data_IF_438230058431
#
_entry.id   IF_438230058431
#
_cell.length_a   1.000
_cell.length_b   1.000
_cell.length_c   1.000
_cell.angle_alpha   90.00
_cell.angle_beta   90.00
_cell.angle_gamma   90.00
#
_symmetry.space_group_name_H-M   'P 1'
#
loop_
_entity.id
_entity.type
_entity.pdbx_description
1 polymer ?
#
# COMPACT_ATOMS: atom_id res chain seq x y z
N UNK A 1 -0.70 -7.93 -90.00
CA UNK A 1 -0.77 -6.67 -89.39
C UNK A 1 -0.91 -6.92 -87.89
N UNK A 2 -0.10 -6.97 -87.33
CA UNK A 2 0.10 -7.53 -85.78
C UNK A 2 0.19 -6.34 -84.59
N UNK A 3 -1.02 -6.83 -83.86
CA UNK A 3 -1.49 -5.71 -82.74
C UNK A 3 -0.42 -6.77 -81.62
N UNK A 4 0.56 -5.67 -80.97
CA UNK A 4 1.66 -5.72 -80.10
C UNK A 4 0.28 -5.73 -78.33
N UNK A 5 0.06 -6.67 -77.73
CA UNK A 5 -0.48 -6.09 -76.47
C UNK A 5 0.86 -6.07 -75.29
N UNK A 6 1.16 -5.23 -74.79
CA UNK A 6 2.06 -4.42 -73.66
C UNK A 6 0.93 -5.02 -72.06
N UNK A 7 1.49 -6.24 -71.58
CA UNK A 7 1.32 -6.63 -70.24
C UNK A 7 1.35 -5.81 -69.50
N UNK A 8 1.38 -4.56 -68.73
CA UNK A 8 1.82 -4.07 -67.56
C UNK A 8 1.72 -5.03 -66.07
N UNK A 9 2.84 -5.34 -65.91
CA UNK A 9 2.41 -5.92 -64.57
C UNK A 9 2.76 -4.81 -63.35
N UNK A 10 1.35 -4.56 -62.58
CA UNK A 10 1.75 -3.72 -61.15
C UNK A 10 2.37 -4.72 -60.04
N UNK A 11 3.89 -4.50 -60.09
CA UNK A 11 4.16 -4.90 -58.62
C UNK A 11 3.71 -4.73 -57.22
N UNK A 12 2.34 -5.09 -56.50
CA UNK A 12 2.00 -4.65 -55.56
C UNK A 12 2.96 -5.11 -54.43
N UNK A 13 3.83 -3.71 -53.83
CA UNK A 13 4.94 -3.86 -53.08
C UNK A 13 3.95 -4.24 -51.43
N UNK A 14 4.16 -5.02 -51.02
CA UNK A 14 3.06 -4.99 -49.30
C UNK A 14 4.39 -4.27 -48.54
N UNK A 15 3.75 -3.29 -47.87
CA UNK A 15 4.32 -2.58 -47.21
C UNK A 15 3.74 -3.64 -45.50
N UNK A 16 5.05 -4.31 -45.17
CA UNK A 16 4.46 -5.26 -43.49
C UNK A 16 5.07 -3.85 -42.59
N UNK A 17 4.06 -3.17 -42.30
CA UNK A 17 4.19 -2.46 -40.69
C UNK A 17 4.06 -3.65 -39.28
N UNK A 18 5.42 -3.45 -39.13
CA UNK A 18 6.03 -4.33 -37.88
C UNK A 18 5.71 -3.47 -36.80
N UNK A 19 4.22 -3.67 -36.19
CA UNK A 19 3.59 -3.31 -35.21
C UNK A 19 4.60 -3.67 -33.89
N UNK A 20 6.10 -3.46 -33.28
CA UNK A 20 6.60 -3.63 -32.43
C UNK A 20 5.54 -3.09 -31.56
N UNK A 21 5.49 -4.26 -30.48
CA UNK A 21 4.64 -3.84 -28.80
C UNK A 21 5.77 -2.71 -28.45
N UNK A 22 4.94 -1.41 -27.63
CA UNK A 22 5.79 -0.31 -27.06
C UNK A 22 5.48 -1.16 -25.54
N UNK A 23 6.22 -1.19 -25.26
CA UNK A 23 6.68 -1.56 -24.08
C UNK A 23 6.06 -0.26 -23.22
N UNK A 24 4.71 0.16 -22.61
CA UNK A 24 4.85 0.66 -21.98
C UNK A 24 5.06 1.13 -20.45
N UNK A 25 6.63 1.42 -20.57
CA UNK A 25 6.73 1.92 -18.94
C UNK A 25 5.84 1.98 -18.38
N UNK A 26 5.51 1.13 -17.39
CA UNK A 26 4.91 1.38 -16.15
C UNK A 26 5.37 3.20 -15.57
N UNK A 27 4.65 4.22 -15.70
CA UNK A 27 4.87 5.27 -15.80
C UNK A 27 4.13 5.36 -13.73
N UNK A 28 5.33 5.71 -13.07
CA UNK A 28 4.85 6.18 -11.45
C UNK A 28 3.63 7.49 -11.94
N UNK A 29 2.56 7.06 -10.83
CA UNK A 29 1.48 7.91 -10.90
C UNK A 29 2.21 9.32 -10.53
N UNK A 30 1.77 10.87 -11.32
CA UNK A 30 1.93 12.06 -10.86
C UNK A 30 1.50 12.55 -9.37
N UNK A 31 0.45 11.80 -8.85
CA UNK A 31 0.43 12.45 -7.94
C UNK A 31 1.34 11.81 -6.58
N UNK A 32 1.54 10.45 -6.51
CA UNK A 32 2.76 10.08 -5.91
C UNK A 32 4.01 10.81 -6.11
N UNK A 33 4.14 10.61 -6.86
CA UNK A 33 5.33 12.10 -7.32
C UNK A 33 5.19 13.38 -6.63
N UNK A 34 4.37 13.91 -6.04
CA UNK A 34 4.02 15.46 -5.69
C UNK A 34 3.88 15.27 -4.13
N UNK A 35 3.95 14.19 -2.99
CA UNK A 35 4.16 13.83 -2.09
C UNK A 35 4.98 14.21 -1.53
N UNK A 36 4.94 15.16 -0.12
CA UNK A 36 6.55 15.27 0.50
C UNK A 36 6.17 14.38 2.30
N UNK A 37 5.46 14.54 2.54
CA UNK A 37 5.11 14.02 3.51
C UNK A 37 3.68 13.27 3.78
N UNK A 38 3.93 12.18 4.52
CA UNK A 38 2.25 11.14 4.95
C UNK A 38 2.51 11.07 6.43
N UNK A 39 1.25 10.16 6.86
CA UNK A 39 0.92 10.24 8.24
C UNK A 39 0.01 8.81 8.22
N UNK A 40 -0.29 8.47 9.54
CA UNK A 40 -0.72 6.92 9.56
C UNK A 40 -1.52 7.27 11.14
N UNK A 41 -2.88 7.33 11.06
CA UNK A 41 -3.61 6.96 11.80
C UNK A 41 -4.47 5.96 11.62
N UNK A 42 -4.70 4.65 12.91
CA UNK A 42 -6.30 4.00 12.43
C UNK A 42 -7.13 3.54 14.15
N UNK A 43 -6.60 5.23 14.53
CA UNK A 43 -7.61 4.74 15.73
C UNK A 43 -7.85 6.26 16.10
N UNK A 44 -9.67 6.12 16.66
CA UNK A 44 -9.89 7.89 17.12
C UNK A 44 -9.46 8.76 15.95
N UNK A 45 -10.12 8.67 14.63
CA UNK A 45 -10.15 9.49 12.92
C UNK A 45 -10.81 9.88 13.53
N UNK A 46 -10.90 11.86 13.22
CA UNK A 46 -11.27 12.59 13.43
C UNK A 46 -11.47 13.48 12.05
N UNK A 47 -12.29 13.30 11.40
CA UNK A 47 -12.31 13.84 10.09
C UNK A 47 -12.24 15.31 9.70
N UNK A 48 -12.16 16.42 10.78
CA UNK A 48 -11.64 17.54 10.93
C UNK A 48 -10.48 17.77 11.03
N UNK A 49 -9.94 16.87 12.26
CA UNK A 49 -8.16 16.99 12.31
C UNK A 49 -7.89 16.60 11.16
N UNK A 50 -7.79 15.24 9.94
CA UNK A 50 -7.39 15.02 9.41
C UNK A 50 -7.50 15.92 8.27
N UNK A 51 -8.84 16.83 8.14
CA UNK A 51 -8.77 18.37 7.02
C UNK A 51 -7.85 19.18 7.85
N UNK A 52 -7.63 19.42 8.55
CA UNK A 52 -6.72 20.72 8.87
C UNK A 52 -5.02 20.19 9.56
N UNK A 53 -4.91 18.63 8.92
CA UNK A 53 -3.21 18.61 9.04
C UNK A 53 -2.76 19.08 7.73
N UNK A 54 -1.28 18.99 7.17
CA UNK A 54 -0.61 19.57 6.60
C UNK A 54 -0.50 18.12 5.62
N UNK A 55 -0.53 17.34 5.50
CA UNK A 55 0.27 15.81 5.18
C UNK A 55 -0.38 15.83 3.88
N UNK A 56 0.27 15.81 3.15
CA UNK A 56 0.24 14.83 1.59
C UNK A 56 -0.59 13.91 1.20
N UNK A 57 -0.38 12.52 1.72
CA UNK A 57 -1.09 11.55 1.58
C UNK A 57 -1.05 10.93 3.40
N UNK A 58 -2.55 10.30 3.70
CA UNK A 58 -2.85 10.04 4.67
C UNK A 58 -3.45 8.56 4.98
N UNK A 59 -3.17 7.43 5.70
CA UNK A 59 -3.87 6.37 5.76
C UNK A 59 -4.59 6.22 6.78
N UNK A 60 -5.72 5.71 6.84
CA UNK A 60 -6.92 5.54 8.13
C UNK A 60 -7.71 4.48 7.81
N UNK A 61 -8.14 3.79 8.89
CA UNK A 61 -9.31 3.11 9.01
C UNK A 61 -10.31 3.95 7.77
N UNK A 62 -11.13 2.57 7.00
CA UNK A 62 -12.19 3.71 5.96
C UNK A 62 -13.44 3.61 6.71
N UNK A 63 -13.57 3.59 8.12
CA UNK A 63 -14.89 3.85 8.96
C UNK A 63 -14.25 4.38 10.47
N UNK A 64 -15.78 4.66 10.98
CA UNK A 64 -15.60 5.48 12.47
C UNK A 64 -14.79 4.72 13.26
N UNK A 65 -15.16 3.61 13.43
CA UNK A 65 -14.70 2.87 14.43
C UNK A 65 -14.09 1.09 13.86
N UNK A 66 -12.95 0.36 15.11
CA UNK A 66 -12.12 -0.64 14.73
C UNK A 66 -13.35 -1.80 13.95
N UNK A 67 -14.25 -1.72 13.89
CA UNK A 67 -15.36 -2.98 13.53
C UNK A 67 -15.23 -2.70 11.88
N UNK A 68 -15.33 -1.22 11.68
CA UNK A 68 -15.92 -0.75 10.03
C UNK A 68 -17.25 -1.44 9.90
N UNK A 69 -18.19 -1.43 10.44
CA UNK A 69 -19.85 -1.66 10.10
C UNK A 69 -19.86 -0.89 9.42
N UNK A 70 -19.60 0.35 9.46
CA UNK A 70 -20.05 1.47 8.63
C UNK A 70 -18.77 2.29 8.04
N UNK A 71 -18.50 2.24 6.77
CA UNK A 71 -17.38 3.19 6.09
C UNK A 71 -17.69 4.69 6.08
N UNK A 72 -16.73 5.51 6.07
CA UNK A 72 -16.93 6.82 5.98
C UNK A 72 -17.88 7.06 4.91
N UNK A 73 -18.95 8.11 4.72
CA UNK A 73 -19.58 8.33 3.67
C UNK A 73 -18.99 9.67 2.88
N UNK A 74 -19.10 9.12 1.50
CA UNK A 74 -17.80 9.41 0.54
C UNK A 74 -17.70 11.45 0.63
N UNK A 75 -18.64 11.95 1.10
CA UNK A 75 -18.94 13.46 1.82
C UNK A 75 -17.48 13.53 2.50
N UNK A 76 -17.78 13.26 3.48
CA UNK A 76 -16.45 12.68 4.74
C UNK A 76 -15.00 13.05 4.49
N UNK A 77 -14.61 11.57 3.33
CA UNK A 77 -13.44 11.09 2.79
C UNK A 77 -13.30 12.35 1.87
N UNK A 78 -14.10 12.97 0.70
CA UNK A 78 -13.80 14.59 -0.16
C UNK A 78 -13.56 15.64 1.21
N UNK A 79 -14.15 15.87 2.04
CA UNK A 79 -13.90 16.63 3.41
C UNK A 79 -12.47 16.30 3.67
N UNK A 80 -12.05 14.99 4.19
CA UNK A 80 -10.29 15.09 4.68
C UNK A 80 -9.50 15.19 3.68
N UNK A 81 -9.74 15.15 2.67
CA UNK A 81 -8.90 15.36 1.42
C UNK A 81 -8.82 16.77 0.84
N UNK A 82 -9.43 17.67 1.37
CA UNK A 82 -9.03 19.32 1.62
C UNK A 82 -8.03 19.60 2.14
N UNK A 83 -7.22 19.64 2.24
CA UNK A 83 -6.07 20.37 2.81
C UNK A 83 -6.00 21.88 3.11
N UNK A 84 -5.72 22.82 4.44
CA UNK A 84 -5.68 23.80 4.67
C UNK A 84 -5.51 25.25 3.52
N UNK A 85 -4.05 24.77 3.20
CA UNK A 85 -3.78 25.15 1.65
C UNK A 85 -4.80 24.95 0.50
N UNK A 86 -5.43 24.55 0.41
CA UNK A 86 -6.83 24.47 -0.70
C UNK A 86 -6.56 23.59 -1.64
N UNK A 87 -5.17 22.70 -1.58
CA UNK A 87 -4.93 21.49 -2.07
C UNK A 87 -5.24 20.20 -2.15
N UNK A 88 -5.81 19.09 -2.63
CA UNK A 88 -5.82 18.13 -1.88
C UNK A 88 -5.10 17.27 -1.65
N UNK A 89 -5.15 15.84 -0.88
CA UNK A 89 -4.30 15.02 -0.61
C UNK A 89 -4.62 13.66 -0.99
N UNK A 90 -3.77 12.40 -0.84
CA UNK A 90 -3.96 11.39 -1.14
C UNK A 90 -4.52 10.28 0.33
N UNK A 91 -5.89 9.88 0.16
CA UNK A 91 -6.44 9.33 1.45
C UNK A 91 -6.43 8.07 1.27
N UNK A 92 -6.02 6.83 1.84
CA UNK A 92 -5.52 5.43 2.04
C UNK A 92 -6.27 5.00 3.06
N UNK A 93 -6.76 3.80 2.26
CA UNK A 93 -7.59 3.14 3.29
C UNK A 93 -6.58 1.74 4.17
N UNK A 94 -6.28 1.77 5.05
CA UNK A 94 -5.94 0.26 5.70
C UNK A 94 -6.76 -0.86 5.15
N UNK A 95 -5.97 -2.01 5.20
CA UNK A 95 -6.54 -3.45 4.66
C UNK A 95 -5.39 -4.27 4.91
N UNK A 96 -5.88 -5.06 5.80
CA UNK A 96 -5.02 -5.94 6.14
C UNK A 96 -5.15 -7.62 5.27
N UNK A 97 -4.51 -8.22 4.20
CA UNK A 97 -4.29 -9.67 3.59
C UNK A 97 -3.92 -10.52 4.15
N UNK A 98 -3.00 -10.10 5.03
CA UNK A 98 -2.18 -11.55 5.89
C UNK A 98 -2.56 -11.95 6.76
N UNK A 99 -3.36 -10.98 7.67
CA UNK A 99 -4.28 -11.61 8.63
C UNK A 99 -5.53 -11.48 8.96
N UNK A 100 -6.39 -12.24 9.31
CA UNK A 100 -7.70 -11.73 9.96
C UNK A 100 -8.10 -11.13 11.06
N UNK A 101 -8.78 -9.82 11.18
CA UNK A 101 -8.83 -9.29 12.35
C UNK A 101 -10.90 -9.72 13.29
N UNK A 102 -9.87 -10.34 14.52
CA UNK A 102 -11.44 -10.84 14.90
C UNK A 102 -12.20 -9.44 15.41
N UNK A 103 -11.28 -8.28 15.20
CA UNK A 103 -12.31 -6.62 15.93
C UNK A 103 -13.25 -6.12 14.12
N UNK A 104 -13.26 -6.99 13.23
CA UNK A 104 -13.89 -6.37 12.28
C UNK A 104 -14.92 -6.84 11.62
N UNK A 105 -15.80 -6.11 11.01
CA UNK A 105 -17.08 -6.66 10.47
C UNK A 105 -17.51 -7.77 10.03
N UNK A 106 -16.41 -8.58 9.13
CA UNK A 106 -16.61 -9.98 8.82
C UNK A 106 -16.34 -10.48 9.73
N UNK A 107 -16.04 -10.49 10.97
CA UNK A 107 -15.22 -11.67 12.21
C UNK A 107 -16.78 -12.17 12.01
N UNK A 108 -16.64 -13.70 12.44
CA UNK A 108 -17.72 -14.70 13.22
C UNK A 108 -17.52 -15.09 14.32
N UNK A 109 -18.53 -15.12 15.31
CA UNK A 109 -18.00 -15.49 16.24
C UNK A 109 -17.76 -16.96 16.68
N UNK A 110 -18.34 -17.92 15.91
CA UNK A 110 -18.14 -19.19 15.95
C UNK A 110 -16.44 -19.42 15.04
N UNK A 111 -16.15 -18.38 14.80
CA UNK A 111 -14.49 -18.92 14.28
C UNK A 111 -13.68 -19.46 15.64
N UNK A 112 -13.75 -18.96 16.76
CA UNK A 112 -13.09 -19.48 17.48
C UNK A 112 -13.15 -21.00 18.29
N UNK A 113 -14.32 -21.54 17.45
CA UNK A 113 -14.73 -22.92 18.32
C UNK A 113 -14.77 -23.84 16.74
N UNK A 114 -15.43 -23.38 15.88
CA UNK A 114 -15.32 -23.84 14.25
C UNK A 114 -14.43 -23.38 13.41
N UNK A 115 -13.14 -23.44 13.88
CA UNK A 115 -12.17 -22.56 12.94
C UNK A 115 -12.75 -22.53 11.33
N UNK A 116 -12.60 -22.06 10.58
CA UNK A 116 -12.88 -22.07 8.45
C UNK A 116 -10.69 -22.49 8.70
N UNK A 117 -10.90 -23.42 7.52
CA UNK A 117 -9.85 -23.93 7.37
C UNK A 117 -8.41 -23.32 7.08
N UNK A 118 -8.76 -21.88 6.25
CA UNK A 118 -8.05 -20.61 6.01
C UNK A 118 -7.27 -20.16 7.20
N UNK A 119 -8.07 -19.99 8.19
CA UNK A 119 -7.73 -19.64 9.44
C UNK A 119 -7.13 -20.22 10.35
N UNK A 120 -5.63 -19.17 10.75
CA UNK A 120 -4.80 -19.95 11.86
C UNK A 120 -5.26 -19.49 13.33
N UNK A 121 -4.34 -20.09 14.14
CA UNK A 121 -3.97 -19.52 15.32
C UNK A 121 -4.19 -18.24 15.68
N UNK A 122 -4.14 -17.51 16.74
CA UNK A 122 -4.19 -16.23 16.83
C UNK A 122 -2.77 -15.57 17.15
N UNK A 123 -2.28 -14.61 16.21
CA UNK A 123 -0.98 -13.95 16.49
C UNK A 123 -0.82 -13.58 18.18
N UNK A 124 0.42 -13.96 18.69
CA UNK A 124 0.89 -14.11 19.86
C UNK A 124 1.12 -12.59 19.90
N UNK A 125 1.81 -11.94 19.45
CA UNK A 125 2.29 -10.63 19.17
C UNK A 125 1.90 -9.66 19.16
N UNK A 126 0.38 -10.19 17.95
CA UNK A 126 -0.70 -9.07 17.81
C UNK A 126 -2.43 -9.72 18.18
N UNK A 127 -2.69 -8.99 19.41
CA UNK A 127 -3.83 -9.85 20.32
C UNK A 127 -5.16 -9.49 19.24
N UNK A 128 -6.52 -10.61 18.85
CA UNK A 128 -7.23 -10.19 17.87
C UNK A 128 -6.62 -10.15 16.61
N UNK A 129 -5.71 -10.51 15.89
CA UNK A 129 -5.20 -10.87 14.71
C UNK A 129 -4.88 -12.51 14.57
N UNK A 130 -5.16 -12.76 13.38
CA UNK A 130 -4.87 -14.26 13.08
C UNK A 130 -4.46 -14.50 11.93
N UNK A 131 -3.04 -15.48 11.89
CA UNK A 131 -2.57 -15.62 10.35
C UNK A 131 -3.54 -16.40 9.48
N UNK A 132 -3.78 -16.07 8.20
CA UNK A 132 -4.82 -16.72 7.13
C UNK A 132 -3.89 -17.30 6.20
N UNK A 133 -4.39 -18.58 5.54
CA UNK A 133 -4.24 -18.76 4.03
C UNK A 133 -4.16 -17.64 3.11
N UNK A 134 -4.02 -16.83 2.85
CA UNK A 134 -4.36 -15.84 1.52
C UNK A 134 -4.45 -16.38 0.77
N UNK A 135 -3.90 -17.23 -0.17
CA UNK A 135 -4.23 -17.92 -1.40
C UNK A 135 -5.36 -18.44 -1.67
N UNK A 136 -6.18 -18.49 -0.16
CA UNK A 136 -7.82 -19.50 -0.18
C UNK A 136 -8.77 -18.52 -0.24
N UNK A 137 -9.81 -18.83 -1.77
CA UNK A 137 -10.73 -18.07 -2.31
C UNK A 137 -11.81 -17.36 -1.14
N UNK A 138 -12.15 -18.14 -0.05
CA UNK A 138 -12.93 -17.84 1.05
C UNK A 138 -12.99 -16.58 1.84
N UNK A 139 -11.04 -16.14 1.99
CA UNK A 139 -10.20 -15.46 2.38
C UNK A 139 -10.10 -14.07 1.64
N UNK A 140 -10.26 -14.36 0.01
CA UNK A 140 -10.21 -13.46 -1.23
C UNK A 140 -11.63 -12.68 -1.12
N UNK A 141 -12.46 -13.84 -0.78
CA UNK A 141 -14.47 -13.18 -1.04
C UNK A 141 -14.53 -11.89 0.21
N UNK A 142 -13.61 -12.26 0.99
CA UNK A 142 -14.08 -11.36 2.07
C UNK A 142 -12.97 -10.02 1.70
N UNK A 143 -11.98 -9.85 1.16
CA UNK A 143 -11.36 -8.94 0.77
C UNK A 143 -12.05 -8.14 -0.08
N UNK A 144 -12.35 -9.14 -1.74
CA UNK A 144 -12.91 -8.28 -2.48
C UNK A 144 -14.10 -9.30 -3.43
N UNK A 145 -14.71 -8.42 -4.52
CA UNK A 145 -15.25 -9.16 -5.43
C UNK A 145 -16.80 -9.22 -5.21
N UNK A 146 -17.33 -8.86 -3.82
CA UNK A 146 -18.75 -8.61 -3.69
C UNK A 146 -18.95 -7.26 -2.82
N UNK A 147 -20.36 -6.38 -2.91
CA UNK A 147 -20.80 -5.36 -1.67
C UNK A 147 -20.04 -5.30 -0.65
N UNK A 148 -20.10 -6.49 0.10
CA UNK A 148 -20.17 -6.32 1.57
C UNK A 148 -18.37 -6.71 1.72
N UNK A 149 -17.62 -7.09 0.51
CA UNK A 149 -16.51 -7.16 0.83
C UNK A 149 -15.17 -6.01 1.38
N UNK A 150 -14.44 -6.07 1.81
CA UNK A 150 -12.96 -5.05 2.44
C UNK A 150 -13.20 -3.97 1.02
N UNK A 151 -12.73 -4.38 0.35
CA UNK A 151 -12.21 -3.52 -0.71
C UNK A 151 -13.23 -2.68 -1.64
N UNK A 152 -14.72 -3.61 -1.54
CA UNK A 152 -15.38 -2.79 -2.12
C UNK A 152 -16.42 -2.07 -1.67
N UNK A 153 -16.11 -1.59 0.24
CA UNK A 153 -16.68 -0.65 0.68
C UNK A 153 -15.85 0.60 0.69
N UNK A 154 -14.42 0.06 0.41
CA UNK A 154 -13.27 0.88 0.49
C UNK A 154 -13.55 1.80 -0.81
N UNK A 155 -13.50 1.20 -1.66
CA UNK A 155 -13.74 1.73 -3.21
C UNK A 155 -15.16 2.66 -3.19
N UNK A 156 -16.60 1.78 -2.70
CA UNK A 156 -17.26 2.90 -2.38
C UNK A 156 -17.75 4.26 -1.71
N UNK A 157 -16.78 3.88 -0.71
CA UNK A 157 -16.19 5.23 0.44
C UNK A 157 -15.50 6.65 -0.38
N UNK A 158 -15.06 6.08 -1.61
CA UNK A 158 -14.16 7.22 -2.42
C UNK A 158 -12.70 7.19 -1.78
N UNK A 159 -11.73 6.34 -1.45
CA UNK A 159 -10.02 6.25 -1.29
C UNK A 159 -10.03 6.25 -2.27
N UNK A 160 -8.28 6.66 -2.13
CA UNK A 160 -7.46 7.25 -3.55
C UNK A 160 -7.29 6.15 -3.80
N UNK A 161 -6.63 5.15 -2.28
CA UNK A 161 -5.62 3.87 -2.57
C UNK A 161 -6.33 3.12 -1.53
N UNK A 162 -5.49 1.70 -0.85
CA UNK A 162 -5.05 1.09 -0.19
C UNK A 162 -3.94 1.12 0.23
N UNK A 163 -3.62 0.95 1.89
CA UNK A 163 -2.21 0.61 2.14
C UNK A 163 -2.87 -0.73 2.28
N UNK A 164 -1.60 -2.03 2.12
CA UNK A 164 -2.05 -3.52 2.23
C UNK A 164 -1.05 -3.83 3.37
N UNK A 165 -1.62 -4.45 4.61
CA UNK A 165 -1.24 -4.68 5.60
C UNK A 165 -0.83 -6.25 5.57
N UNK A 166 0.63 -6.55 6.17
CA UNK A 166 0.08 -8.08 6.38
C UNK A 166 0.90 -8.87 4.65
N UNK A 167 1.60 -7.95 3.96
CA UNK A 167 2.13 -8.53 2.81
C UNK A 167 3.54 -9.43 3.17
N UNK A 168 4.30 -9.45 4.65
CA UNK A 168 5.32 -9.68 5.02
C UNK A 168 4.80 -11.25 5.24
N UNK A 169 3.43 -11.79 5.71
CA UNK A 169 3.23 -12.71 5.77
C UNK A 169 3.14 -14.13 5.42
N UNK A 170 3.49 -13.73 4.18
CA UNK A 170 4.29 -14.79 3.56
C UNK A 170 5.78 -15.29 3.53
N UNK A 171 6.16 -15.10 4.88
CA UNK A 171 7.53 -15.42 5.64
C UNK A 171 7.28 -16.33 6.16
N UNK A 172 5.83 -16.16 7.48
CA UNK A 172 5.59 -17.14 8.43
C UNK A 172 5.19 -18.74 7.74
N UNK A 173 4.83 -17.86 5.82
CA UNK A 173 4.19 -19.39 5.43
C UNK A 173 5.35 -20.44 4.29
N UNK A 174 6.43 -19.74 4.42
CA UNK A 174 7.62 -19.80 3.51
C UNK A 174 8.02 -21.62 3.79
N UNK A 175 7.89 -22.01 5.02
CA UNK A 175 8.27 -22.78 5.60
C UNK A 175 7.85 -24.11 5.48
N UNK A 176 5.70 -24.31 5.45
CA UNK A 176 5.22 -24.44 4.99
C UNK A 176 4.33 -24.70 3.31
N UNK A 177 4.79 -23.86 2.66
CA UNK A 177 4.48 -23.47 1.43
C UNK A 177 5.47 -22.79 0.38
N UNK A 178 5.93 -23.92 -0.16
CA UNK A 178 7.47 -23.04 -1.22
C UNK A 178 6.60 -21.81 -1.72
N UNK A 179 5.50 -21.64 -2.61
CA UNK A 179 4.68 -20.82 -3.43
C UNK A 179 4.39 -19.83 -2.72
N UNK A 180 4.45 -19.44 -1.15
CA UNK A 180 3.78 -18.58 -0.33
C UNK A 180 4.18 -17.03 -0.98
N UNK A 181 5.40 -16.77 -1.35
CA UNK A 181 5.76 -15.50 -1.58
C UNK A 181 5.03 -14.97 -2.96
N UNK A 182 4.99 -15.80 -3.77
CA UNK A 182 4.33 -15.88 -5.43
C UNK A 182 2.69 -15.97 -5.43
N UNK A 183 2.41 -16.56 -4.31
CA UNK A 183 0.76 -16.23 -3.77
C UNK A 183 0.84 -15.15 -3.51
N UNK A 184 1.37 -14.11 -2.72
CA UNK A 184 1.54 -12.78 -1.87
C UNK A 184 0.65 -12.13 -2.95
N UNK A 185 2.32 -11.95 -4.24
CA UNK A 185 2.28 -11.51 -4.92
C UNK A 185 0.94 -11.55 -5.69
N UNK A 186 0.52 -12.93 -6.03
CA UNK A 186 -0.88 -13.14 -7.29
C UNK A 186 -2.11 -12.59 -6.36
N UNK A 187 -2.40 -12.64 -4.82
CA UNK A 187 -3.14 -11.59 -4.30
C UNK A 187 -3.37 -10.23 -4.49
N UNK A 188 -1.97 -9.52 -4.23
CA UNK A 188 -2.07 -8.17 -4.40
C UNK A 188 -1.97 -7.70 -5.41
N UNK A 189 -1.93 -8.56 -6.78
CA UNK A 189 -2.02 -8.38 -8.26
C UNK A 189 -3.89 -8.87 -8.59
N UNK A 190 -4.30 -9.35 -7.82
CA UNK A 190 -5.68 -9.69 -7.85
C UNK A 190 -6.43 -8.49 -7.66
N UNK A 191 -5.80 -7.88 -6.24
CA UNK A 191 -6.80 -6.73 -5.69
C UNK A 191 -6.32 -5.57 -6.60
N UNK A 192 -5.17 -5.30 -7.20
CA UNK A 192 -4.88 -3.76 -7.53
C UNK A 192 -5.87 -4.33 -8.97
N UNK A 193 -6.19 -5.62 -9.94
CA UNK A 193 -6.43 -5.69 -11.17
C UNK A 193 -7.92 -5.11 -10.49
N UNK A 194 -8.72 -5.60 -9.87
CA UNK A 194 -10.37 -5.57 -9.40
C UNK A 194 -10.06 -4.40 -9.04
N UNK A 195 -9.59 -3.98 -8.90
CA UNK A 195 -9.37 -2.09 -7.87
C UNK A 195 -9.89 -1.38 -9.56
N UNK A 196 -8.68 -1.48 -10.06
CA UNK A 196 -8.79 -0.63 -11.66
C UNK A 196 -9.63 -1.14 -12.48
N UNK A 197 -9.95 -2.15 -12.19
CA UNK A 197 -11.64 -2.63 -13.08
C UNK A 197 -12.52 -1.82 -12.75
N UNK A 198 -12.54 -1.42 -11.86
CA UNK A 198 -13.68 -0.35 -10.77
C UNK A 198 -13.44 1.56 -10.79
N UNK A 199 -12.26 1.76 -10.44
CA UNK A 199 -11.35 3.00 -10.48
C UNK A 199 -9.74 3.24 -11.14
N UNK A 200 -10.00 2.95 -12.42
CA UNK A 200 -8.49 2.77 -13.24
C UNK A 200 -7.12 3.62 -12.16
N UNK A 201 -7.79 5.09 -11.61
CA UNK A 201 -6.48 5.81 -11.00
C UNK A 201 -6.70 5.54 -9.26
N UNK A 202 -7.27 3.89 -9.29
CA UNK A 202 -6.99 3.52 -7.83
C UNK A 202 -5.49 3.09 -7.59
N UNK A 203 -5.07 3.77 -6.20
CA UNK A 203 -3.60 3.57 -6.08
C UNK A 203 -3.11 2.13 -4.73
N UNK A 204 -2.00 1.28 -4.70
CA UNK A 204 -1.85 0.05 -4.17
C UNK A 204 -0.10 0.48 -3.12
N UNK A 205 -0.66 0.51 -1.99
CA UNK A 205 0.65 0.45 -1.14
C UNK A 205 0.88 -0.74 -0.35
N UNK A 206 1.86 -1.27 -0.79
CA UNK A 206 1.90 -2.44 0.52
C UNK A 206 3.28 -2.22 1.59
N UNK A 207 2.32 -2.57 2.64
CA UNK A 207 3.99 -2.50 4.28
C UNK A 207 4.41 -3.74 4.19
N UNK A 208 5.68 -3.52 4.62
CA UNK A 208 6.32 -4.47 4.93
C UNK A 208 6.81 -5.96 3.54
N UNK A 209 7.55 -6.55 4.15
CA UNK A 209 7.61 -7.65 3.17
C UNK A 209 8.69 -7.16 1.47
N UNK A 210 9.67 -6.31 1.97
CA UNK A 210 10.36 -5.68 1.28
C UNK A 210 11.23 -7.03 0.13
N UNK A 211 11.21 -8.39 1.23
CA UNK A 211 11.96 -9.46 0.16
C UNK A 211 10.87 -9.82 -1.57
N UNK A 212 9.38 -8.96 -1.10
CA UNK A 212 8.87 -9.41 -2.10
C UNK A 212 9.05 -8.21 -3.53
N UNK A 213 10.03 -7.29 -3.11
CA UNK A 213 10.50 -6.45 -4.45
C UNK A 213 11.60 -6.96 -5.47
N UNK A 214 12.07 -8.41 -4.89
CA UNK A 214 12.95 -8.90 -5.79
C UNK A 214 11.95 -9.74 -6.62
N UNK A 215 10.94 -9.95 -6.88
CA UNK A 215 9.93 -10.46 -8.21
C UNK A 215 9.21 -9.56 -8.42
N UNK A 216 10.14 -9.63 -10.18
CA UNK A 216 9.78 -8.22 -11.45
C UNK A 216 8.37 -7.53 -11.20
N UNK A 217 7.80 -8.54 -11.43
CA UNK A 217 6.39 -8.57 -11.49
C UNK A 217 5.27 -7.76 -10.71
N UNK A 218 5.91 -7.60 -9.36
CA UNK A 218 5.52 -7.14 -8.23
C UNK A 218 5.89 -5.90 -8.33
N UNK A 219 6.95 -5.19 -9.11
CA UNK A 219 7.19 -3.74 -9.06
C UNK A 219 6.40 -3.41 -10.00
N UNK A 220 5.50 -3.84 -11.00
CA UNK A 220 4.38 -3.07 -11.84
C UNK A 220 3.29 -2.77 -11.09
N UNK A 221 3.23 -3.56 -10.55
CA UNK A 221 1.47 -4.17 -9.64
C UNK A 221 1.60 -2.50 -9.18
N UNK A 222 2.45 -2.23 -7.85
CA UNK A 222 2.26 -1.61 -6.87
C UNK A 222 2.49 -0.01 -7.40
N UNK A 223 1.96 1.23 -6.86
CA UNK A 223 2.13 2.39 -6.88
C UNK A 223 3.42 2.85 -6.10
N UNK A 224 3.58 2.25 -4.60
CA UNK A 224 4.67 2.88 -3.64
C UNK A 224 4.60 1.64 -3.13
N UNK A 225 5.70 2.18 -1.63
CA UNK A 225 5.88 0.79 -0.81
C UNK A 225 5.90 1.24 0.56
N UNK A 226 5.68 0.76 1.44
CA UNK A 226 5.82 1.33 2.63
C UNK A 226 6.41 0.56 3.79
N UNK A 227 7.19 0.94 4.70
CA UNK A 227 7.86 0.16 5.64
C UNK A 227 8.32 0.71 7.01
N UNK A 228 8.06 -0.56 7.82
CA UNK A 228 7.60 0.15 8.96
C UNK A 228 8.53 -0.25 9.84
N UNK A 229 9.45 0.43 11.12
CA UNK A 229 10.43 -0.03 11.48
C UNK A 229 11.71 -0.88 10.92
N UNK A 230 11.75 0.03 10.32
CA UNK A 230 13.30 -0.02 9.35
C UNK A 230 14.61 0.57 10.05
N UNK A 231 14.72 1.59 10.86
CA UNK A 231 16.20 1.66 10.97
C UNK A 231 16.04 1.03 12.93
N UNK A 232 14.65 0.91 13.71
CA UNK A 232 14.59 0.45 14.70
C UNK A 232 13.41 -0.62 15.15
N UNK A 233 14.15 -1.14 16.15
CA UNK A 233 13.30 -2.30 15.97
C UNK A 233 12.14 -2.18 16.69
N UNK A 234 11.28 -3.02 16.30
CA UNK A 234 9.74 -3.35 16.67
C UNK A 234 9.07 -3.29 18.28
N UNK A 235 10.11 -3.81 18.90
CA UNK A 235 10.25 -4.38 20.44
C UNK A 235 11.01 -3.34 21.07
N UNK A 236 11.51 -2.88 20.66
CA UNK A 236 12.56 -1.24 21.22
C UNK A 236 13.08 -0.37 20.44
N UNK A 237 12.08 0.72 20.79
CA UNK A 237 12.26 2.11 19.69
C UNK A 237 13.93 2.60 19.68
N UNK A 238 14.15 2.59 20.86
CA UNK A 238 15.66 3.02 21.59
C UNK A 238 16.83 1.46 20.78
N UNK A 239 16.80 0.95 20.28
CA UNK A 239 17.82 0.00 19.96
C UNK A 239 17.45 -0.31 18.63
N UNK A 240 18.68 0.25 17.59
CA UNK A 240 18.78 -0.23 16.27
C UNK A 240 18.80 -1.39 15.66
N UNK A 241 18.07 -1.64 14.86
CA UNK A 241 18.01 -2.29 13.89
C UNK A 241 19.40 -3.22 13.07
N UNK A 242 19.99 -3.81 12.99
CA UNK A 242 21.28 -4.47 12.49
C UNK A 242 21.66 -3.37 11.00
N UNK A 243 23.02 -3.37 10.85
CA UNK A 243 23.37 -3.01 9.94
C UNK A 243 23.04 -3.41 8.51
N UNK A 244 23.46 -4.69 8.81
CA UNK A 244 23.08 -5.42 7.92
C UNK A 244 21.86 -5.81 6.97
N UNK A 245 20.52 -6.00 8.42
CA UNK A 245 19.45 -5.89 7.89
C UNK A 245 19.16 -3.95 7.16
N UNK A 246 19.57 -3.33 7.99
CA UNK A 246 19.07 -2.07 7.23
C UNK A 246 19.08 -1.88 5.56
N UNK A 247 21.19 -1.82 5.48
CA UNK A 247 21.34 -1.76 4.25
C UNK A 247 20.68 -2.72 3.42
N UNK A 248 20.21 -4.18 3.51
CA UNK A 248 19.29 -5.29 2.85
C UNK A 248 17.65 -4.54 2.05
N UNK A 249 17.45 -3.91 3.33
CA UNK A 249 16.23 -3.48 2.75
C UNK A 249 15.93 -2.56 1.61
N UNK A 250 17.09 -1.53 2.58
CA UNK A 250 17.48 -0.27 1.43
C UNK A 250 17.90 -0.83 0.00
N UNK A 251 18.46 -1.65 -0.16
CA UNK A 251 18.78 -2.02 -1.19
C UNK A 251 18.11 -2.92 -1.90
N UNK A 252 16.81 -3.78 -1.62
CA UNK A 252 15.66 -3.74 -2.04
C UNK A 252 14.53 -2.89 -2.32
N UNK A 253 14.34 -1.68 -1.57
CA UNK A 253 13.86 -0.53 -2.08
C UNK A 253 14.35 0.34 -3.21
N UNK A 254 15.26 0.52 -3.65
CA UNK A 254 16.02 1.43 -4.35
C UNK A 254 15.23 1.36 -5.41
N UNK A 255 15.27 0.04 -5.99
CA UNK A 255 14.49 0.37 -7.52
C UNK A 255 13.00 0.98 -7.88
N UNK A 256 12.40 0.55 -6.84
CA UNK A 256 11.14 1.66 -6.35
C UNK A 256 11.47 3.26 -6.46
N UNK A 257 12.52 4.28 -5.66
CA UNK A 257 12.86 5.10 -5.94
C UNK A 257 13.66 5.61 -7.48
N UNK A 258 14.42 4.82 -8.17
CA UNK A 258 14.84 4.71 -9.10
C UNK A 258 13.36 4.98 -10.49
N UNK A 259 12.34 3.95 -9.90
CA UNK A 259 11.02 3.99 -10.83
C UNK A 259 10.16 5.59 -10.95
N UNK A 260 10.76 6.05 -9.56
CA UNK A 260 9.78 7.71 -9.55
C UNK A 260 8.71 6.97 -8.66
N UNK A 261 8.64 6.08 -8.02
CA UNK A 261 7.50 5.27 -6.65
C UNK A 261 8.26 5.38 -5.32
N UNK A 262 7.13 6.26 -4.22
CA UNK A 262 7.59 6.64 -3.29
C UNK A 262 7.40 5.17 -2.18
N UNK A 263 9.06 5.55 -1.53
CA UNK A 263 8.68 4.86 -0.29
C UNK A 263 8.51 5.49 0.95
N UNK A 264 7.17 4.88 1.41
CA UNK A 264 7.07 5.58 2.77
C UNK A 264 7.65 4.74 4.42
N UNK A 265 8.29 4.94 5.16
CA UNK A 265 8.89 4.87 6.11
C UNK A 265 8.59 5.19 7.31
N UNK A 266 7.57 4.06 8.38
CA UNK A 266 7.20 4.58 9.49
C UNK A 266 8.00 4.15 10.87
N UNK A 267 8.65 4.94 11.71
CA UNK A 267 8.92 4.36 13.00
C UNK A 267 8.22 5.30 13.83
N UNK A 268 8.79 4.53 15.16
CA UNK A 268 7.91 4.70 16.46
C UNK A 268 8.92 5.22 17.51
N UNK A 269 8.45 6.23 18.19
CA UNK A 269 8.99 7.01 19.56
C UNK A 269 8.01 8.10 19.50
N UNK A 270 7.55 8.26 21.22
CA UNK A 270 7.42 9.11 21.36
C UNK A 270 8.75 10.65 22.51
N UNK A 271 10.07 9.97 22.16
CA UNK A 271 11.09 10.82 22.00
C UNK A 271 11.53 11.87 20.90
N UNK A 272 11.19 13.13 21.17
CA UNK A 272 11.36 14.19 19.70
C UNK A 272 12.84 14.31 19.45
N UNK A 273 14.02 14.28 19.85
CA UNK A 273 15.20 14.82 19.48
C UNK A 273 15.51 12.83 18.41
N UNK A 274 14.85 12.13 18.91
CA UNK A 274 15.13 10.77 18.40
C UNK A 274 14.29 10.84 17.22
N UNK A 275 13.03 11.34 17.21
CA UNK A 275 12.12 11.58 16.28
C UNK A 275 12.91 12.38 14.81
N UNK A 276 13.25 13.19 15.37
CA UNK A 276 14.05 14.43 14.49
C UNK A 276 15.16 13.43 13.67
N UNK A 277 16.16 13.04 14.75
CA UNK A 277 16.85 11.97 14.00
C UNK A 277 16.76 10.77 12.68
N UNK A 278 15.16 10.19 13.41
CA UNK A 278 14.97 9.30 12.83
C UNK A 278 14.56 9.74 11.52
N UNK A 279 14.02 10.97 11.16
CA UNK A 279 12.99 11.82 10.08
C UNK A 279 14.36 12.15 9.45
N UNK A 280 15.72 12.68 9.70
CA UNK A 280 16.62 13.39 9.07
C UNK A 280 17.20 12.35 7.93
N UNK A 281 17.76 10.79 8.82
CA UNK A 281 18.11 9.57 8.23
C UNK A 281 17.47 8.52 7.07
N UNK A 282 15.86 8.96 7.27
CA UNK A 282 15.00 8.51 6.16
C UNK A 282 15.13 9.60 4.94
N UNK A 283 14.96 11.02 5.72
CA UNK A 283 15.17 11.43 4.55
C UNK A 283 16.44 11.35 3.36
N UNK A 284 17.65 11.37 4.01
CA UNK A 284 18.88 11.26 3.38
C UNK A 284 18.91 9.88 2.49
N UNK A 285 18.16 8.74 2.89
CA UNK A 285 17.93 7.76 2.19
C UNK A 285 16.73 7.66 0.95
N UNK A 286 16.61 9.09 0.92
CA UNK A 286 15.28 9.46 -0.33
C UNK A 286 14.26 8.89 0.01
N UNK A 287 13.61 8.56 1.30
CA UNK A 287 12.38 7.92 1.80
C UNK A 287 11.35 9.19 2.15
N UNK A 288 9.96 8.50 2.43
CA UNK A 288 9.33 9.91 3.22
C UNK A 288 9.01 9.59 3.82
N UNK A 289 10.09 9.90 5.38
CA UNK A 289 9.46 9.43 6.67
C UNK A 289 7.95 10.03 7.69
N UNK A 290 7.51 9.35 8.41
CA UNK A 290 7.16 9.80 9.44
C UNK A 290 7.24 8.67 10.83
N UNK A 291 7.09 9.86 11.79
CA UNK A 291 7.06 9.33 13.34
C UNK A 291 5.70 9.22 14.35
N UNK A 292 5.60 8.18 14.62
CA UNK A 292 4.69 8.20 15.32
C UNK A 292 4.34 7.46 17.13
N UNK A 293 3.78 7.85 17.50
CA UNK A 293 3.14 6.38 19.10
C UNK A 293 2.45 5.58 17.89
N UNK A 294 3.27 4.09 18.55
CA UNK A 294 3.01 2.62 18.17
C UNK A 294 1.49 2.34 17.73
N UNK A 295 0.35 3.25 19.02
CA UNK A 295 -0.97 3.02 18.94
C UNK A 295 -1.57 3.62 17.76
N UNK A 296 -1.20 4.61 16.77
CA UNK A 296 -1.70 5.02 15.71
C UNK A 296 -3.18 5.60 16.25
N UNK A 297 -3.18 6.04 17.49
CA UNK A 297 -4.64 6.77 17.86
C UNK A 297 -4.70 8.24 17.71
N UNK A 298 -3.72 8.96 17.15
CA UNK A 298 -3.52 10.29 16.73
C UNK A 298 -2.51 10.58 15.45
N UNK A 299 -2.70 11.71 15.04
CA UNK A 299 -1.73 12.24 13.89
C UNK A 299 -0.66 12.68 14.54
N UNK A 300 0.85 12.39 14.32
CA UNK A 300 1.90 13.25 14.83
C UNK A 300 1.72 14.67 14.68
N UNK A 301 2.55 15.35 15.58
CA UNK A 301 2.42 16.86 15.19
C UNK A 301 3.03 17.35 13.99
N UNK A 302 3.07 17.80 12.87
CA UNK A 302 4.11 18.30 11.22
C UNK A 302 5.56 18.57 12.16
N UNK A 303 5.90 18.76 13.36
CA UNK A 303 7.58 19.02 13.84
C UNK A 303 7.73 17.81 14.13
N UNK A 304 7.37 17.35 14.41
CA UNK A 304 7.42 15.33 14.56
C UNK A 304 7.08 14.82 13.65
N UNK A 305 6.23 15.01 12.14
CA UNK A 305 5.96 13.94 11.56
C UNK A 305 6.29 14.39 9.98
N UNK A 306 6.96 15.55 10.34
CA UNK A 306 8.06 15.89 8.90
C UNK A 306 9.04 16.58 9.33
N UNK A 307 10.14 16.06 8.77
CA UNK A 307 11.38 16.68 9.32
C UNK A 307 11.57 18.25 9.01
N UNK A 308 12.58 18.67 9.84
CA UNK A 308 12.54 20.06 10.01
C UNK A 308 12.66 21.36 8.45
N UNK A 309 12.69 20.96 7.64
CA UNK A 309 12.49 21.34 6.06
C UNK A 309 11.74 21.29 5.47
N UNK A 310 10.66 19.93 5.33
CA UNK A 310 9.10 20.26 4.37
C UNK A 310 7.92 20.58 4.52
N UNK A 311 7.93 20.57 6.17
CA UNK A 311 6.29 21.40 6.56
C UNK A 311 6.32 22.51 6.15
N UNK A 312 6.97 23.52 6.39
CA UNK A 312 7.37 25.17 6.64
C UNK A 312 7.46 26.15 4.98
N UNK A 313 6.85 25.21 4.32
CA UNK A 313 6.12 25.75 2.88
C UNK A 313 4.77 25.92 2.01
#
# INVERSE_FOLDING_TARGET
MLARLLRNRFALSAIVVVLLPLCAAVRADQRLQEIRSWAFQLQNVDPVEIKLSPYDLIVIDYGFDRRNATAFPREVVNLMRSKPDGKKRLLFAYLSVGEAESYRYYWQDNWLTARPEWLEPENPDWPGNYLVQYWNPQWQEILFGNPNAYLDRILAAGFDGVYLDGADKFEQWRQRRESAASDMVDLVGAIASYAHAQHPDFLIIPQNGDALLGIPRYLDIIDGFAREDLLYSERDAEVRNSPLSVAESIRRMRPLVTAGKPVLVIEYTSDAQLAGSMLDEIHELGFIGYVAARDLRSLSPPALGCGSRDCSR
#
